data_IF_503390779628
#
_entry.id   IF_503390779628
#
_cell.length_a   1.000
_cell.length_b   1.000
_cell.length_c   1.000
_cell.angle_alpha   90.00
_cell.angle_beta   90.00
_cell.angle_gamma   90.00
#
_symmetry.space_group_name_H-M   'P 1'
#
loop_
_entity.id
_entity.type
_entity.pdbx_description
1 polymer ?
#
# COMPACT_ATOMS: atom_id res chain seq x y z
N UNK A 1 -30.50 -23.09 44.39
CA UNK A 1 -28.67 -23.18 44.34
C UNK A 1 -28.36 -23.85 43.00
N UNK A 2 -28.03 -22.65 41.88
CA UNK A 2 -26.85 -22.18 41.83
C UNK A 2 -26.51 -22.95 40.91
N UNK A 3 -26.16 -21.99 39.69
CA UNK A 3 -25.35 -22.51 38.08
C UNK A 3 -23.67 -22.58 38.46
N UNK A 4 -23.36 -23.20 37.75
CA UNK A 4 -21.58 -22.46 37.76
C UNK A 4 -21.62 -22.24 36.25
N UNK A 5 -21.35 -20.87 36.49
CA UNK A 5 -20.84 -20.12 35.54
C UNK A 5 -19.85 -20.56 34.53
N UNK A 6 -19.27 -21.05 33.42
CA UNK A 6 -18.42 -21.13 32.64
C UNK A 6 -17.59 -20.09 31.95
N UNK A 7 -16.77 -19.56 32.90
CA UNK A 7 -16.30 -17.90 32.04
C UNK A 7 -14.90 -19.28 31.54
N UNK A 8 -15.15 -19.66 30.02
CA UNK A 8 -14.07 -19.82 29.12
C UNK A 8 -13.33 -18.46 28.62
N UNK A 9 -12.35 -18.29 29.30
CA UNK A 9 -11.45 -17.56 28.59
C UNK A 9 -10.58 -18.00 27.89
N UNK A 10 -10.26 -17.10 26.76
CA UNK A 10 -9.32 -16.80 25.74
C UNK A 10 -8.19 -18.38 25.46
N UNK A 11 -8.47 -18.16 24.02
CA UNK A 11 -7.14 -18.51 23.12
C UNK A 11 -7.06 -18.53 21.91
N UNK A 12 -7.18 -17.20 21.43
CA UNK A 12 -6.68 -16.87 19.75
C UNK A 12 -5.19 -17.12 19.49
N UNK A 13 -4.85 -18.87 19.26
CA UNK A 13 -3.62 -18.81 19.01
C UNK A 13 -3.95 -18.18 17.08
N UNK A 14 -2.91 -16.99 17.30
CA UNK A 14 -3.04 -15.91 15.75
C UNK A 14 -1.40 -17.35 15.24
N UNK A 15 -1.44 -17.20 14.48
CA UNK A 15 -0.49 -18.33 13.68
C UNK A 15 -0.46 -17.26 12.81
N UNK A 16 0.78 -16.59 12.79
CA UNK A 16 1.71 -15.89 11.74
C UNK A 16 2.28 -16.78 10.81
N UNK A 17 1.61 -17.22 9.84
CA UNK A 17 2.32 -17.33 8.73
C UNK A 17 2.83 -16.75 7.42
N UNK A 18 4.25 -16.11 7.97
CA UNK A 18 5.31 -15.79 7.72
C UNK A 18 5.50 -16.97 6.45
N UNK A 19 4.85 -16.23 4.91
CA UNK A 19 5.19 -17.17 3.57
C UNK A 19 6.04 -16.28 3.04
N UNK A 20 7.35 -16.66 3.03
CA UNK A 20 8.47 -16.60 2.37
C UNK A 20 8.39 -16.74 1.09
N UNK A 21 7.79 -15.67 -0.02
CA UNK A 21 7.66 -15.86 -1.47
C UNK A 21 9.50 -15.76 -1.44
N UNK A 22 9.67 -16.57 -2.27
CA UNK A 22 11.24 -16.66 -2.99
C UNK A 22 10.72 -16.06 -4.32
N UNK A 23 10.61 -14.76 -4.59
CA UNK A 23 10.54 -14.09 -6.21
C UNK A 23 12.43 -14.36 -6.69
N UNK A 24 12.04 -14.79 -8.03
CA UNK A 24 13.14 -15.26 -8.73
C UNK A 24 13.96 -14.15 -9.05
N UNK A 25 15.35 -13.83 -8.72
CA UNK A 25 15.95 -12.50 -9.07
C UNK A 25 16.36 -12.93 -10.52
N UNK A 26 15.27 -12.66 -11.82
CA UNK A 26 15.69 -12.20 -13.02
C UNK A 26 16.19 -11.02 -12.92
N UNK A 27 17.12 -10.87 -12.68
CA UNK A 27 17.65 -9.28 -12.98
C UNK A 27 17.68 -8.53 -14.66
N UNK A 28 16.52 -8.13 -15.05
CA UNK A 28 16.11 -7.15 -15.73
C UNK A 28 16.21 -6.15 -14.98
N UNK A 29 16.91 -5.22 -15.16
CA UNK A 29 17.00 -4.09 -14.07
C UNK A 29 16.37 -3.24 -14.95
N UNK A 30 15.30 -2.90 -15.44
CA UNK A 30 14.16 -2.42 -16.01
C UNK A 30 14.80 -0.71 -15.77
N UNK A 31 14.61 0.57 -16.60
CA UNK A 31 15.12 1.68 -16.30
C UNK A 31 13.54 2.21 -15.63
N UNK A 32 13.46 2.80 -14.77
CA UNK A 32 12.31 4.29 -14.47
C UNK A 32 12.08 4.73 -15.16
N UNK A 33 10.93 4.89 -15.52
CA UNK A 33 10.35 5.67 -16.49
C UNK A 33 9.18 6.49 -15.67
N UNK A 34 9.19 7.63 -16.05
CA UNK A 34 7.39 8.56 -15.93
C UNK A 34 6.14 8.04 -15.90
N UNK A 35 5.23 8.01 -15.35
CA UNK A 35 3.82 7.78 -15.61
C UNK A 35 3.22 9.13 -15.92
N UNK A 36 1.83 8.92 -16.87
CA UNK A 36 1.17 9.87 -17.18
C UNK A 36 -0.11 9.67 -15.61
N UNK A 37 0.59 10.75 -15.00
CA UNK A 37 -0.66 11.48 -13.70
C UNK A 37 -2.00 11.59 -14.38
N UNK A 38 -2.35 12.12 -15.67
CA UNK A 38 -3.19 12.28 -15.86
C UNK A 38 -4.31 10.68 -16.28
N UNK A 39 -3.48 9.46 -16.67
CA UNK A 39 -3.97 8.07 -16.96
C UNK A 39 -4.97 7.50 -15.09
N UNK A 40 -6.27 7.37 -15.38
CA UNK A 40 -7.29 6.90 -14.67
C UNK A 40 -6.72 5.67 -13.75
N UNK A 41 -5.99 4.92 -14.30
CA UNK A 41 -5.44 3.47 -14.10
C UNK A 41 -4.23 3.73 -12.49
N UNK A 42 -3.50 5.45 -12.99
CA UNK A 42 -2.50 5.33 -11.68
C UNK A 42 -3.45 6.63 -11.03
N UNK A 43 -4.29 7.33 -11.10
CA UNK A 43 -5.14 7.78 -10.39
C UNK A 43 -5.63 6.59 -9.06
N UNK A 44 -6.21 5.89 -9.39
CA UNK A 44 -7.14 4.40 -9.15
C UNK A 44 -5.81 3.56 -8.09
N UNK A 45 -4.67 3.60 -8.55
CA UNK A 45 -3.13 3.10 -7.85
C UNK A 45 -2.96 3.94 -6.73
N UNK A 46 -3.12 5.39 -7.06
CA UNK A 46 -2.36 6.28 -5.57
C UNK A 46 -3.72 6.57 -4.67
N UNK A 47 -5.03 6.43 -5.77
CA UNK A 47 -5.73 6.13 -4.13
C UNK A 47 -5.93 5.14 -3.79
N UNK A 48 -5.75 3.89 -3.94
CA UNK A 48 -6.16 2.72 -3.33
C UNK A 48 -4.91 2.86 -2.70
N UNK A 49 -3.43 3.41 -2.58
CA UNK A 49 -2.22 3.31 -1.97
C UNK A 49 -2.42 4.05 -0.13
N UNK A 50 -3.61 5.23 -0.80
CA UNK A 50 -3.86 6.02 0.43
C UNK A 50 -5.01 5.34 1.67
N UNK A 51 -5.70 4.30 0.39
CA UNK A 51 -6.88 3.62 1.35
C UNK A 51 -5.99 2.28 2.07
N UNK A 52 -5.38 2.11 1.28
CA UNK A 52 -4.48 0.58 2.00
C UNK A 52 -4.10 1.02 3.46
N UNK A 53 -2.76 1.96 3.10
CA UNK A 53 -2.61 2.94 4.47
C UNK A 53 -3.29 3.21 5.63
N UNK A 54 -4.35 3.97 4.97
CA UNK A 54 -5.52 4.69 6.25
C UNK A 54 -6.68 3.37 7.03
N UNK A 55 -6.27 2.04 5.90
CA UNK A 55 -6.96 1.01 6.93
C UNK A 55 -6.21 0.47 7.98
N UNK A 56 -4.62 0.05 7.54
CA UNK A 56 -3.56 0.00 8.72
C UNK A 56 -3.53 0.57 9.77
N UNK A 57 -2.92 1.74 9.44
CA UNK A 57 -2.66 3.10 10.29
C UNK A 57 -4.06 4.22 11.10
N UNK A 58 -5.16 4.50 10.34
CA UNK A 58 -6.18 4.73 10.88
C UNK A 58 -5.97 6.42 11.20
N UNK A 59 -5.14 6.97 10.31
CA UNK A 59 -4.74 8.43 10.25
C UNK A 59 -5.21 9.28 9.67
N UNK A 60 -6.57 9.07 9.34
CA UNK A 60 -7.48 9.93 8.62
C UNK A 60 -7.29 10.57 7.31
N UNK A 61 -5.96 10.13 6.57
CA UNK A 61 -5.56 10.82 5.57
C UNK A 61 -6.34 10.65 4.46
N UNK A 62 -6.72 11.61 3.54
CA UNK A 62 -7.80 11.61 2.51
C UNK A 62 -7.03 12.30 1.25
N UNK A 63 -6.99 11.17 0.02
CA UNK A 63 -6.21 11.46 -1.06
C UNK A 63 -6.95 12.25 -1.90
N UNK A 64 -6.00 13.24 -2.06
CA UNK A 64 -6.54 14.57 -3.35
C UNK A 64 -6.17 14.16 -5.01
N UNK A 65 -4.78 13.61 -4.93
CA UNK A 65 -4.37 13.73 -6.81
C UNK A 65 -3.08 12.80 -6.60
N UNK A 66 -2.94 12.04 -7.77
CA UNK A 66 -1.80 11.52 -8.00
C UNK A 66 -0.87 13.21 -8.30
N UNK A 67 0.27 13.29 -8.10
CA UNK A 67 1.13 14.41 -8.09
C UNK A 67 2.06 14.24 -9.25
N UNK A 68 2.79 13.17 -8.48
CA UNK A 68 4.16 12.77 -9.76
C UNK A 68 4.12 11.15 -9.36
N UNK A 69 4.63 10.66 -10.62
CA UNK A 69 4.85 8.98 -10.19
C UNK A 69 6.41 8.53 -11.40
N UNK A 70 6.92 7.76 -11.31
CA UNK A 70 7.57 6.45 -11.75
C UNK A 70 7.38 5.20 -11.97
N UNK A 71 7.62 4.62 -12.89
CA UNK A 71 7.36 2.92 -12.79
C UNK A 71 8.38 2.66 -13.36
N UNK A 72 8.86 0.98 -12.96
CA UNK A 72 9.85 0.16 -13.13
C UNK A 72 9.19 -0.98 -13.63
N UNK A 73 9.24 -1.51 -14.91
CA UNK A 73 8.98 -2.87 -15.70
C UNK A 73 10.08 -3.75 -15.54
N UNK A 74 10.20 -4.73 -14.30
CA UNK A 74 10.59 -5.68 -14.38
C UNK A 74 11.01 -7.25 -14.28
N UNK A 75 10.86 -8.17 -13.15
CA UNK A 75 10.07 -9.30 -12.24
C UNK A 75 8.48 -8.98 -12.13
N UNK A 76 7.96 -8.04 -12.35
CA UNK A 76 7.14 -7.50 -12.03
C UNK A 76 6.82 -5.86 -12.28
N UNK A 77 5.75 -5.41 -11.72
CA UNK A 77 5.75 -3.46 -11.40
C UNK A 77 5.62 -3.28 -10.35
N UNK A 78 6.99 -2.16 -10.44
CA UNK A 78 7.06 -1.19 -9.26
C UNK A 78 6.75 -0.10 -9.55
N UNK A 79 6.17 0.83 -8.71
CA UNK A 79 5.74 2.07 -8.77
C UNK A 79 6.33 2.91 -7.59
N UNK A 80 6.64 4.04 -7.90
CA UNK A 80 7.16 5.01 -6.67
C UNK A 80 6.21 6.41 -6.80
N UNK A 81 5.10 6.54 -6.42
CA UNK A 81 4.44 7.47 -6.39
C UNK A 81 4.38 8.58 -5.51
N UNK A 82 4.28 10.06 -5.88
CA UNK A 82 4.23 11.28 -5.23
C UNK A 82 2.71 11.71 -5.28
N UNK A 83 1.71 11.52 -3.76
CA UNK A 83 0.41 11.94 -3.62
C UNK A 83 0.23 12.96 -2.90
N UNK A 84 -0.60 13.85 -3.59
CA UNK A 84 -1.19 15.06 -2.89
C UNK A 84 -2.63 14.37 -2.24
N UNK A 85 -2.31 14.74 -0.87
CA UNK A 85 -3.51 14.24 0.11
C UNK A 85 -3.53 15.63 1.14
N UNK A 86 -4.83 15.22 1.69
CA UNK A 86 -5.39 16.04 2.96
C UNK A 86 -4.55 15.30 4.03
N UNK A 87 -3.68 15.69 5.46
CA UNK A 87 -3.57 14.91 6.58
C UNK A 87 -4.64 14.68 7.37
N UNK A 88 -4.25 13.81 8.30
CA UNK A 88 -5.64 14.31 9.45
C UNK A 88 -5.86 14.88 10.21
N UNK A 89 -5.80 16.36 10.19
CA UNK A 89 -5.83 17.61 10.43
C UNK A 89 -6.34 18.39 9.25
N UNK A 90 -6.33 17.89 8.79
CA UNK A 90 -7.02 18.11 7.01
C UNK A 90 -6.06 19.37 6.05
N UNK A 91 -4.96 19.08 6.63
CA UNK A 91 -3.97 20.51 5.87
C UNK A 91 -3.52 19.39 5.02
N UNK A 92 -3.06 20.29 3.48
CA UNK A 92 -2.22 19.54 2.32
C UNK A 92 -1.15 19.12 3.15
N UNK A 93 -0.71 18.09 2.10
CA UNK A 93 0.71 17.52 2.34
C UNK A 93 0.96 16.32 1.16
N UNK A 94 1.83 16.40 0.93
CA UNK A 94 2.39 15.15 0.08
C UNK A 94 2.80 13.88 0.85
N UNK A 95 2.86 12.30 -0.09
CA UNK A 95 3.17 11.45 0.27
C UNK A 95 3.86 10.27 -0.54
N UNK A 96 5.04 9.79 -0.32
CA UNK A 96 5.71 8.83 -1.15
C UNK A 96 5.35 7.52 -0.91
N UNK A 97 4.62 7.21 -1.84
CA UNK A 97 4.15 5.87 -1.37
C UNK A 97 4.96 4.64 -2.58
N UNK A 98 5.39 3.28 -2.01
CA UNK A 98 6.17 2.58 -2.85
C UNK A 98 5.10 0.84 -3.24
N UNK A 99 5.25 0.73 -4.27
CA UNK A 99 3.93 0.11 -4.41
C UNK A 99 4.79 -0.97 -5.28
N UNK A 100 4.36 -2.59 -5.25
CA UNK A 100 4.39 -3.88 -6.29
C UNK A 100 3.55 -4.51 -6.25
N UNK A 101 3.72 -4.87 -8.01
CA UNK A 101 2.54 -6.04 -8.55
C UNK A 101 3.23 -7.06 -9.54
N UNK A 102 2.58 -7.98 -9.35
CA UNK A 102 3.02 -9.42 -10.37
C UNK A 102 2.92 -8.58 -11.78
N UNK A 103 1.60 -8.25 -11.81
CA UNK A 103 1.32 -8.07 -13.20
C UNK A 103 0.11 -7.24 -12.63
N UNK A 104 -0.72 -6.46 -13.33
CA UNK A 104 -2.08 -5.87 -13.41
C UNK A 104 -3.21 -6.57 -12.97
N UNK A 105 -3.10 -7.93 -12.68
CA UNK A 105 -4.27 -8.96 -12.22
C UNK A 105 -4.08 -9.60 -10.87
N UNK A 106 -3.34 -9.25 -10.32
CA UNK A 106 -3.67 -9.75 -8.60
C UNK A 106 -2.07 -9.73 -8.12
N UNK A 107 -1.95 -9.87 -7.00
CA UNK A 107 -2.27 -8.75 -5.70
C UNK A 107 -1.23 -7.51 -5.72
N UNK A 108 -2.06 -6.45 -5.07
CA UNK A 108 -1.01 -5.13 -5.08
C UNK A 108 -0.47 -5.06 -3.49
N UNK A 109 0.57 -5.19 -3.74
CA UNK A 109 1.23 -4.76 -2.18
C UNK A 109 1.69 -2.85 -2.17
N UNK A 110 1.33 -2.32 -0.87
CA UNK A 110 1.95 -1.68 -0.75
C UNK A 110 3.12 -1.93 0.23
N UNK A 111 4.31 -1.49 -0.32
CA UNK A 111 5.74 -1.32 0.63
C UNK A 111 6.32 -0.36 1.09
N UNK A 112 5.70 0.79 1.22
CA UNK A 112 5.63 1.89 2.18
C UNK A 112 5.01 2.83 1.96
N UNK A 113 4.48 3.88 2.49
CA UNK A 113 4.39 4.85 2.90
C UNK A 113 4.61 5.70 3.99
N UNK A 114 4.71 7.17 3.38
CA UNK A 114 5.43 8.43 4.10
C UNK A 114 5.36 9.44 3.41
N UNK A 115 5.55 10.82 4.64
CA UNK A 115 5.63 12.08 4.52
C UNK A 115 7.11 12.12 3.22
N UNK A 116 6.42 13.25 1.98
CA UNK A 116 7.41 13.29 1.36
C UNK A 116 8.29 14.56 1.93
N UNK A 117 9.65 14.82 1.34
CA UNK A 117 10.89 15.39 1.88
C UNK A 117 10.48 16.89 1.34
#
# INVERSE_FOLDING_TARGET
MASPTMRAGLLVAIAVIAISIAIPTMANRGEWSLININDPRMQELARWAVAEHVEEANDGIKFNRLASGKELVAGGLNFLLVIDAWNGDGKDANYEAMLYMLDWKEPRILLSFYLAD
#
